data_IF_136575727614
#
_entry.id   IF_136575727614
#
_cell.length_a   1.000
_cell.length_b   1.000
_cell.length_c   1.000
_cell.angle_alpha   90.00
_cell.angle_beta   90.00
_cell.angle_gamma   90.00
#
_symmetry.space_group_name_H-M   'P 1'
#
loop_
_entity.id
_entity.type
_entity.pdbx_description
1 polymer ?
#
# COMPACT_ATOMS: atom_id res chain seq x y z
N UNK A 1 22.48 13.67 6.60
CA UNK A 1 21.87 12.32 6.13
C UNK A 1 21.08 11.40 8.23
N UNK A 2 21.68 11.91 8.47
CA UNK A 2 21.52 10.92 10.16
C UNK A 2 20.04 11.15 10.42
N UNK A 3 19.11 12.06 10.40
CA UNK A 3 18.13 12.60 11.61
C UNK A 3 17.26 11.66 10.97
N UNK A 4 16.65 11.38 9.77
CA UNK A 4 15.48 11.50 8.78
C UNK A 4 15.60 9.48 9.05
N UNK A 5 16.63 9.13 9.35
CA UNK A 5 16.61 7.86 9.11
C UNK A 5 16.31 7.21 10.54
N UNK A 6 16.28 8.19 11.80
CA UNK A 6 16.44 7.74 13.23
C UNK A 6 15.40 7.83 13.30
N UNK A 7 14.41 9.43 12.87
CA UNK A 7 13.03 9.43 12.81
C UNK A 7 12.64 7.85 12.41
N UNK A 8 12.38 7.73 11.38
CA UNK A 8 11.55 6.54 10.77
C UNK A 8 12.55 5.24 11.77
N UNK A 9 12.85 4.86 12.13
CA UNK A 9 13.13 4.04 13.16
C UNK A 9 12.64 4.31 14.67
N UNK A 10 12.55 5.47 15.34
CA UNK A 10 12.07 5.71 15.97
C UNK A 10 10.32 5.62 15.74
N UNK A 11 9.74 5.87 14.93
CA UNK A 11 8.19 5.88 14.36
C UNK A 11 7.97 4.08 14.05
N UNK A 12 9.16 3.37 13.75
CA UNK A 12 8.37 2.18 13.41
C UNK A 12 8.60 1.49 15.02
N UNK A 13 9.49 1.90 15.91
CA UNK A 13 9.25 1.46 17.39
C UNK A 13 8.52 1.63 18.23
N UNK A 14 7.97 2.78 17.72
CA UNK A 14 6.74 3.50 18.76
C UNK A 14 5.50 2.33 17.93
N UNK A 15 5.44 2.00 16.70
CA UNK A 15 4.21 1.49 15.75
C UNK A 15 4.29 -0.27 16.07
N UNK A 16 5.33 -0.51 16.85
CA UNK A 16 5.60 -1.92 17.26
C UNK A 16 4.75 -2.06 18.60
N UNK A 17 5.16 -1.27 19.03
CA UNK A 17 4.40 -1.52 21.09
C UNK A 17 3.34 -1.07 20.85
N UNK A 18 2.59 -0.33 20.17
CA UNK A 18 1.31 0.03 19.70
C UNK A 18 0.56 -0.86 19.83
N UNK A 19 1.10 -1.73 18.47
CA UNK A 19 0.73 -2.95 17.71
C UNK A 19 0.61 -4.07 19.00
N UNK A 20 1.43 -4.08 19.52
CA UNK A 20 1.91 -5.20 20.68
C UNK A 20 1.07 -4.74 22.16
N UNK A 21 0.60 -3.58 22.23
CA UNK A 21 -0.72 -3.32 22.93
C UNK A 21 -1.98 -3.10 22.23
N UNK A 22 -2.26 -3.30 21.36
CA UNK A 22 -3.59 -3.43 20.53
C UNK A 22 -3.93 -5.53 20.93
N UNK A 23 -2.15 -5.88 20.52
CA UNK A 23 -2.54 -7.48 20.65
C UNK A 23 -3.14 -7.71 22.31
N UNK A 24 -3.18 -6.84 23.12
CA UNK A 24 -3.27 -6.90 24.49
C UNK A 24 -5.05 -6.53 24.69
N UNK A 25 -6.09 -6.27 23.49
CA UNK A 25 -6.74 -5.65 23.56
C UNK A 25 -6.91 -4.51 24.06
N UNK A 26 -5.80 -3.17 24.08
CA UNK A 26 -5.95 -2.20 24.48
C UNK A 26 -6.40 -1.04 23.55
N UNK A 27 -7.57 -0.31 24.08
CA UNK A 27 -8.06 0.13 22.73
C UNK A 27 -7.58 1.98 22.79
N UNK A 28 -6.80 2.30 23.82
CA UNK A 28 -6.03 3.51 23.66
C UNK A 28 -5.02 3.54 22.86
N UNK A 29 -3.85 2.50 22.60
CA UNK A 29 -3.21 1.99 21.47
C UNK A 29 -4.02 1.85 20.23
N UNK A 30 -4.90 1.75 20.28
CA UNK A 30 -5.91 1.55 18.96
C UNK A 30 -5.91 3.07 18.62
N UNK A 31 -6.69 3.93 19.47
CA UNK A 31 -6.52 4.93 18.77
C UNK A 31 -5.54 5.96 18.65
N UNK A 32 -4.31 5.86 19.87
CA UNK A 32 -3.48 6.36 18.93
C UNK A 32 -2.38 5.79 17.40
N UNK A 33 -2.48 4.38 17.88
CA UNK A 33 -2.24 4.00 15.86
C UNK A 33 -2.90 4.55 15.21
N UNK A 34 -4.46 4.83 15.19
CA UNK A 34 -5.03 5.44 14.16
C UNK A 34 -4.64 6.87 14.04
N UNK A 35 -4.21 7.47 15.63
CA UNK A 35 -4.15 9.23 14.65
C UNK A 35 -2.75 8.97 14.09
N UNK A 36 -1.86 8.19 14.33
CA UNK A 36 -0.35 8.00 13.78
C UNK A 36 -0.56 7.73 12.64
N UNK A 37 -1.29 6.96 11.80
CA UNK A 37 -1.15 6.16 10.57
C UNK A 37 -2.18 6.17 9.83
N UNK A 38 -3.45 6.75 10.35
CA UNK A 38 -5.13 7.26 9.20
C UNK A 38 -4.19 8.06 7.72
N UNK A 39 -3.49 9.08 8.07
CA UNK A 39 -3.50 9.75 6.85
C UNK A 39 -2.79 8.92 5.91
N UNK A 40 -1.21 8.67 5.98
CA UNK A 40 -0.87 7.63 5.13
C UNK A 40 -1.34 6.40 4.61
N UNK A 41 -2.18 5.63 5.68
CA UNK A 41 -3.30 4.41 4.79
C UNK A 41 -4.53 5.37 4.03
N UNK A 42 -4.81 6.24 4.53
CA UNK A 42 -6.09 7.23 3.67
C UNK A 42 -5.03 7.24 2.32
N UNK A 43 -4.08 8.12 2.21
CA UNK A 43 -3.12 8.21 0.94
C UNK A 43 -3.19 6.97 0.25
N UNK A 44 -3.07 6.19 0.77
CA UNK A 44 -2.84 5.11 0.16
C UNK A 44 -3.89 3.95 -0.69
N UNK A 45 -5.37 4.50 -0.07
CA UNK A 45 -6.55 3.73 -0.19
C UNK A 45 -7.28 4.71 -1.02
N UNK A 46 -6.51 6.44 -1.11
CA UNK A 46 -7.28 7.04 -2.02
C UNK A 46 -6.78 6.66 -3.65
N UNK A 47 -5.38 6.87 -3.69
CA UNK A 47 -4.70 6.63 -4.69
C UNK A 47 -5.38 5.22 -5.38
N UNK A 48 -5.42 4.47 -4.69
CA UNK A 48 -5.88 3.17 -5.36
C UNK A 48 -7.24 3.01 -5.82
N UNK A 49 -8.42 3.54 -4.88
CA UNK A 49 -9.63 3.15 -4.88
C UNK A 49 -10.38 4.69 -6.09
N UNK A 50 -9.54 5.68 -5.84
CA UNK A 50 -9.53 6.66 -6.53
C UNK A 50 -11.09 7.35 -6.04
N UNK A 51 -11.93 6.75 -5.24
CA UNK A 51 -13.45 6.74 -4.62
C UNK A 51 -13.22 7.41 -3.00
N UNK A 52 -13.41 8.76 -3.13
CA UNK A 52 -13.08 8.79 -1.27
C UNK A 52 -14.11 7.96 -0.22
N UNK A 53 -15.20 8.15 -0.57
CA UNK A 53 -15.73 7.49 0.26
C UNK A 53 -15.67 5.82 0.26
N UNK A 54 -15.15 5.16 -0.88
CA UNK A 54 -15.03 3.77 -0.65
C UNK A 54 -13.54 3.98 0.24
N UNK A 55 -12.69 4.91 0.03
CA UNK A 55 -11.16 5.00 0.89
C UNK A 55 -11.65 5.26 2.20
N UNK A 56 -12.29 5.75 2.79
CA UNK A 56 -13.35 6.21 4.31
C UNK A 56 -13.40 4.53 5.00
N UNK A 57 -14.28 4.08 4.42
CA UNK A 57 -15.05 2.70 4.42
C UNK A 57 -13.70 1.84 4.01
N UNK A 58 -13.05 1.59 3.18
CA UNK A 58 -11.66 0.42 3.73
C UNK A 58 -10.68 0.97 4.77
N UNK A 59 -10.92 2.41 5.23
CA UNK A 59 -9.79 2.61 6.15
C UNK A 59 -10.22 2.12 7.58
N UNK A 60 -12.08 2.61 7.67
CA UNK A 60 -12.51 1.54 8.75
C UNK A 60 -12.16 0.08 8.78
N UNK A 61 -12.72 -0.22 8.24
CA UNK A 61 -11.99 -2.08 7.58
C UNK A 61 -10.55 -2.63 8.07
N UNK A 62 -9.70 -1.58 7.46
CA UNK A 62 -8.11 -1.48 7.99
C UNK A 62 -8.04 -1.90 9.14
N UNK A 63 -8.31 -1.02 10.01
CA UNK A 63 -8.07 -0.74 11.50
C UNK A 63 -8.96 -1.94 12.11
N UNK A 64 -10.43 -2.32 11.44
CA UNK A 64 -10.90 -3.62 12.69
C UNK A 64 -10.05 -4.92 12.03
N UNK A 65 -9.20 -5.31 10.91
CA UNK A 65 -8.74 -5.81 10.66
C UNK A 65 -7.39 -5.90 11.47
N UNK A 66 -6.70 -4.71 11.53
CA UNK A 66 -5.75 -4.66 12.30
C UNK A 66 -5.90 -4.93 14.38
N UNK A 67 -7.19 -4.48 14.68
CA UNK A 67 -7.41 -4.55 15.99
C UNK A 67 -7.82 -6.38 16.21
N UNK A 68 -7.96 -6.94 15.28
CA UNK A 68 -8.25 -8.34 14.86
C UNK A 68 -7.10 -9.66 14.64
N UNK A 69 -5.87 -8.44 14.37
CA UNK A 69 -4.73 -9.18 14.16
C UNK A 69 -3.47 -9.02 14.26
N UNK A 70 -3.58 -8.26 15.49
CA UNK A 70 -2.75 -7.66 15.84
C UNK A 70 -1.35 -8.47 16.51
N UNK A 71 -1.85 -9.51 17.19
CA UNK A 71 -1.23 -11.09 17.83
C UNK A 71 -0.63 -11.68 16.48
N UNK A 72 -0.99 -11.30 15.01
CA UNK A 72 -0.20 -11.72 14.00
C UNK A 72 1.03 -10.82 13.24
N UNK A 73 1.03 -9.96 14.28
CA UNK A 73 2.52 -8.88 13.61
C UNK A 73 3.59 -10.36 14.14
N UNK A 74 4.52 -9.66 13.72
CA UNK A 74 5.94 -10.32 14.04
C UNK A 74 7.16 -9.12 13.22
N UNK A 75 7.87 -7.98 14.07
CA UNK A 75 8.41 -7.39 14.12
C UNK A 75 9.95 -7.99 13.15
N UNK A 76 9.90 -9.51 13.20
CA UNK A 76 11.52 -9.89 12.90
C UNK A 76 10.78 -10.34 11.22
N UNK A 77 9.71 -10.24 11.25
CA UNK A 77 9.54 -10.34 9.22
C UNK A 77 9.04 -9.06 8.54
N UNK A 78 9.22 -7.65 9.47
CA UNK A 78 9.62 -6.71 8.77
C UNK A 78 8.58 -4.98 9.47
N UNK A 79 8.60 -4.70 8.98
CA UNK A 79 8.58 -3.04 10.37
C UNK A 79 7.09 -2.98 9.95
N UNK A 80 6.22 -2.52 11.72
CA UNK A 80 4.76 -2.10 11.52
C UNK A 80 4.29 -1.40 10.34
N UNK A 81 4.80 -0.07 9.94
CA UNK A 81 4.12 0.83 8.93
C UNK A 81 4.06 -0.51 7.35
N UNK A 82 4.96 -1.39 7.26
CA UNK A 82 5.00 -1.76 5.66
C UNK A 82 3.78 -2.94 6.12
N UNK A 83 3.63 -3.76 7.18
CA UNK A 83 2.07 -4.45 7.74
C UNK A 83 1.26 -3.87 7.42
N UNK A 84 1.04 -2.58 8.13
CA UNK A 84 -0.09 -1.93 7.85
C UNK A 84 -0.53 -1.54 6.80
N UNK A 85 0.39 -1.32 6.11
CA UNK A 85 0.11 -0.65 4.46
C UNK A 85 -0.28 -1.83 4.07
N UNK A 86 0.38 -3.25 4.41
CA UNK A 86 -0.17 -4.46 3.44
C UNK A 86 -1.54 -4.50 3.46
N UNK A 87 -2.05 -4.86 5.08
CA UNK A 87 -3.09 -4.81 5.29
C UNK A 87 -4.42 -3.46 4.25
N UNK A 88 -3.75 -2.30 4.80
CA UNK A 88 -4.66 -1.56 3.52
C UNK A 88 -4.73 -1.72 1.87
N UNK A 89 -3.34 -2.33 1.63
CA UNK A 89 -3.78 -2.38 0.32
C UNK A 89 -4.41 -4.05 -0.22
N UNK A 90 -4.62 -4.80 1.00
CA UNK A 90 -5.42 -5.93 0.51
C UNK A 90 -6.40 -5.75 0.26
N UNK A 91 -7.21 -4.76 1.81
CA UNK A 91 -9.04 -4.59 0.80
C UNK A 91 -8.94 -3.68 0.16
N UNK A 92 -7.91 -3.00 -0.48
CA UNK A 92 -7.91 -1.87 -1.43
C UNK A 92 -8.24 -3.10 -2.74
N UNK A 93 -7.47 -3.80 -2.77
CA UNK A 93 -7.69 -4.74 -3.92
C UNK A 93 -8.92 -5.88 -3.95
N UNK A 94 -8.99 -6.06 -2.57
CA UNK A 94 -10.63 -7.04 -2.44
C UNK A 94 -11.84 -6.29 -2.87
N UNK A 95 -11.77 -4.78 -2.22
CA UNK A 95 -12.68 -4.14 -3.03
C UNK A 95 -13.04 -3.71 -4.65
N UNK A 96 -11.55 -3.37 -5.19
CA UNK A 96 -11.85 -3.47 -6.96
C UNK A 96 -12.02 -4.22 -7.31
N UNK A 97 -11.59 -5.99 -6.92
CA UNK A 97 -12.78 -6.98 -7.30
C UNK A 97 -13.50 -7.41 -7.12
N UNK A 98 -14.09 -7.16 -6.16
CA UNK A 98 -15.69 -6.92 -5.91
C UNK A 98 -16.44 -5.98 -7.19
N UNK A 99 -15.91 -4.47 -7.53
CA UNK A 99 -16.53 -3.90 -7.77
C UNK A 99 -16.53 -5.20 -9.35
N UNK A 100 -15.40 -5.01 -10.00
CA UNK A 100 -14.90 -6.02 -11.16
C UNK A 100 -16.01 -7.11 -11.34
N UNK A 101 -16.33 -7.96 -10.65
CA UNK A 101 -17.22 -9.24 -10.56
C UNK A 101 -18.65 -9.11 -9.91
N UNK A 102 -18.97 -7.67 -9.77
CA UNK A 102 -20.65 -7.31 -9.10
C UNK A 102 -21.09 -7.40 -11.06
N UNK A 103 -22.50 -8.04 -11.36
CA UNK A 103 -22.77 -8.12 -11.72
C UNK A 103 -23.73 -6.34 -11.93
N UNK A 104 -22.88 -6.11 -13.60
CA UNK A 104 -23.61 -4.86 -13.68
C UNK A 104 -24.97 -4.46 -13.66
N UNK A 105 -25.23 -4.41 -12.26
CA UNK A 105 -26.72 -3.09 -12.73
C UNK A 105 -26.21 -2.01 -13.42
N UNK A 106 -26.73 -1.89 -14.85
CA UNK A 106 -26.63 -1.01 -15.76
C UNK A 106 -27.64 0.30 -15.30
N UNK A 107 -26.15 0.88 -14.11
CA UNK A 107 -26.38 2.34 -14.08
C UNK A 107 -25.83 2.93 -15.24
N UNK A 108 -25.69 3.93 -16.43
CA UNK A 108 -25.27 4.39 -17.03
C UNK A 108 -25.35 5.12 -16.46
N UNK A 109 -23.31 6.07 -15.57
CA UNK A 109 -23.30 7.04 -15.21
C UNK A 109 -21.89 7.50 -16.45
N UNK A 110 -22.38 8.77 -16.73
CA UNK A 110 -20.75 9.05 -17.25
C UNK A 110 -19.75 8.99 -16.87
N UNK A 111 -18.67 8.52 -17.04
CA UNK A 111 -17.12 8.84 -16.84
C UNK A 111 -16.87 10.18 -17.20
N UNK A 112 -17.66 10.79 -16.15
CA UNK A 112 -16.87 12.40 -16.35
C UNK A 112 -15.83 12.04 -15.03
N UNK A 113 -14.81 12.38 -16.08
CA UNK A 113 -13.39 12.42 -15.43
C UNK A 113 -13.63 13.82 -14.04
N UNK A 114 -13.90 13.64 -13.33
CA UNK A 114 -13.97 14.13 -11.98
C UNK A 114 -12.59 14.86 -11.60
N UNK A 115 -12.34 15.85 -11.81
CA UNK A 115 -11.43 16.70 -11.59
C UNK A 115 -10.76 15.47 -10.11
N UNK A 116 -9.71 15.23 -10.24
CA UNK A 116 -8.70 14.99 -8.87
C UNK A 116 -8.71 16.37 -8.24
N UNK A 117 -9.86 16.59 -6.99
CA UNK A 117 -8.96 17.46 -6.64
C UNK A 117 -7.69 16.71 -5.67
N UNK A 118 -6.43 17.79 -5.94
CA UNK A 118 -5.39 17.63 -5.33
C UNK A 118 -5.36 17.43 -4.34
N UNK A 119 -5.00 15.73 -4.13
CA UNK A 119 -4.90 14.97 -2.57
C UNK A 119 -3.78 16.08 -2.11
N UNK A 120 -3.99 17.17 -1.06
CA UNK A 120 -3.13 17.99 -0.72
C UNK A 120 -1.70 16.76 -0.69
N UNK A 121 -0.31 17.68 -1.36
CA UNK A 121 0.61 17.10 -1.12
C UNK A 121 0.93 17.02 -0.16
N UNK A 122 1.13 15.82 0.28
CA UNK A 122 1.59 15.62 1.64
C UNK A 122 3.03 15.98 2.21
N UNK A 123 3.20 17.20 2.44
CA UNK A 123 4.55 17.64 2.64
C UNK A 123 6.02 16.87 2.97
N UNK A 124 5.45 15.92 3.74
CA UNK A 124 6.32 14.99 5.10
C UNK A 124 6.92 13.65 4.21
N UNK A 125 6.32 13.37 2.98
CA UNK A 125 7.37 12.71 1.93
C UNK A 125 8.28 13.08 1.63
N UNK A 126 9.11 13.38 2.25
CA UNK A 126 10.56 13.82 1.84
C UNK A 126 10.88 13.57 0.47
N UNK A 127 11.03 14.79 -0.13
CA UNK A 127 11.05 14.98 -1.71
C UNK A 127 12.42 14.04 -1.91
N UNK A 128 13.77 14.23 -0.98
CA UNK A 128 14.89 13.05 -1.04
C UNK A 128 14.09 11.37 -0.90
N UNK A 129 13.20 11.10 -0.73
CA UNK A 129 12.72 9.57 -0.66
C UNK A 129 11.84 9.37 -1.97
N UNK A 130 11.14 10.51 -2.63
CA UNK A 130 10.76 9.93 -3.58
C UNK A 130 11.83 9.80 -4.95
N UNK A 131 12.90 10.96 -4.55
CA UNK A 131 13.88 10.89 -5.76
C UNK A 131 14.59 9.40 -5.87
N UNK A 132 15.15 8.78 -4.63
CA UNK A 132 15.98 8.16 -4.35
C UNK A 132 15.12 6.87 -5.03
N UNK A 133 13.48 6.58 -5.02
CA UNK A 133 12.62 5.61 -5.50
C UNK A 133 12.40 5.71 -6.77
N UNK A 134 12.54 7.03 -7.08
CA UNK A 134 12.09 7.09 -8.50
C UNK A 134 13.69 6.90 -9.60
N UNK A 135 14.64 7.30 -8.98
CA UNK A 135 16.09 6.34 -9.68
C UNK A 135 16.00 4.50 -9.37
N UNK A 136 16.01 4.32 -8.32
CA UNK A 136 15.95 3.43 -8.15
C UNK A 136 15.05 2.13 -9.31
N UNK A 137 13.33 2.80 -9.75
CA UNK A 137 12.59 2.80 -10.66
C UNK A 137 13.25 2.56 -11.99
N UNK A 138 14.29 3.51 -12.31
CA UNK A 138 14.78 3.76 -13.99
C UNK A 138 15.83 2.54 -13.71
N UNK A 139 16.37 1.72 -13.00
CA UNK A 139 17.04 0.61 -13.12
C UNK A 139 16.47 -0.78 -13.29
N UNK A 140 15.00 -0.37 -13.52
CA UNK A 140 14.24 -1.62 -13.52
C UNK A 140 13.78 -1.91 -15.37
N UNK A 141 13.85 -3.18 -15.78
CA UNK A 141 13.52 -3.44 -17.23
C UNK A 141 12.06 -2.94 -17.26
N UNK A 142 11.74 -2.01 -18.37
CA UNK A 142 10.29 -1.74 -18.79
C UNK A 142 9.09 -2.82 -18.45
N UNK A 143 9.72 -4.08 -18.58
CA UNK A 143 8.33 -5.47 -18.44
C UNK A 143 8.33 -5.27 -16.63
N UNK A 144 9.58 -5.08 -15.74
CA UNK A 144 9.73 -5.39 -14.64
C UNK A 144 8.90 -4.23 -13.72
N UNK A 145 9.28 -3.26 -14.48
CA UNK A 145 8.55 -2.09 -13.73
C UNK A 145 6.85 -2.27 -14.12
N UNK A 146 6.53 -2.32 -15.34
CA UNK A 146 4.88 -2.34 -15.39
C UNK A 146 4.55 -3.22 -14.81
N UNK A 147 4.99 -4.27 -14.98
CA UNK A 147 4.27 -5.93 -13.93
C UNK A 147 4.10 -5.44 -12.73
N UNK A 148 5.41 -4.55 -11.85
CA UNK A 148 5.37 -3.74 -11.00
C UNK A 148 4.24 -3.00 -10.40
N UNK A 149 3.73 -2.25 -11.48
CA UNK A 149 2.78 -0.88 -11.74
C UNK A 149 1.51 -1.78 -11.36
N UNK A 150 1.30 -2.70 -12.96
CA UNK A 150 -0.17 -2.98 -12.49
C UNK A 150 -0.24 -4.25 -11.21
N UNK A 151 0.26 -4.87 -10.50
CA UNK A 151 0.41 -5.28 -9.39
C UNK A 151 0.13 -5.07 -8.12
N UNK A 152 1.24 -3.75 -8.24
CA UNK A 152 1.24 -2.77 -6.74
C UNK A 152 0.53 -1.51 -6.68
N UNK A 153 0.44 -1.08 -8.27
CA UNK A 153 -0.64 -0.05 -8.10
C UNK A 153 -1.94 -0.75 -8.68
N UNK A 154 -2.24 -0.60 -9.84
CA UNK A 154 -3.00 -1.75 -10.09
C UNK A 154 -3.53 -3.02 -8.85
N UNK A 155 -3.55 -3.10 -8.41
CA UNK A 155 -4.07 -4.16 -7.71
C UNK A 155 -4.33 -5.54 -8.18
N UNK A 156 -3.50 -5.92 -9.33
CA UNK A 156 -3.91 -7.01 -10.13
C UNK A 156 -3.18 -8.01 -9.34
N UNK A 157 -3.55 -9.50 -9.47
CA UNK A 157 -3.13 -10.23 -8.98
C UNK A 157 -2.05 -10.70 -10.04
N UNK A 158 -1.32 -11.65 -10.15
CA UNK A 158 -0.45 -12.40 -11.01
C UNK A 158 -0.58 -12.83 -11.85
N UNK A 159 -1.95 -13.83 -11.76
CA UNK A 159 -2.67 -13.74 -13.03
C UNK A 159 -3.24 -12.89 -13.97
N UNK A 160 -3.68 -11.98 -13.74
CA UNK A 160 -4.34 -10.69 -14.33
C UNK A 160 -3.53 -10.04 -14.38
N UNK A 161 -2.44 -9.80 -14.31
CA UNK A 161 -0.95 -9.24 -15.28
C UNK A 161 -0.64 -10.28 -16.03
N UNK A 162 -0.65 -11.45 -15.96
CA UNK A 162 0.25 -12.31 -16.89
C UNK A 162 -1.22 -12.25 -18.24
N UNK A 163 -2.11 -11.93 -17.74
CA UNK A 163 -3.46 -11.79 -18.85
C UNK A 163 -3.16 -10.75 -19.96
N UNK A 164 -3.09 -9.04 -18.68
CA UNK A 164 -2.80 -7.69 -19.22
C UNK A 164 -1.19 -7.57 -20.64
N UNK A 165 -0.34 -8.25 -19.57
CA UNK A 165 0.57 -8.29 -20.56
C UNK A 165 0.47 -9.44 -21.78
N UNK A 166 -0.12 -10.14 -21.59
CA UNK A 166 0.03 -11.15 -22.42
C UNK A 166 1.46 -12.14 -22.35
N UNK A 167 2.08 -12.39 -20.89
CA UNK A 167 2.91 -12.94 -20.94
C UNK A 167 2.62 -14.11 -19.81
N UNK A 168 3.24 -15.50 -20.33
CA UNK A 168 3.14 -16.89 -18.80
C UNK A 168 3.50 -16.06 -17.13
N UNK A 169 2.21 -16.68 -16.49
CA UNK A 169 2.32 -16.49 -15.47
C UNK A 169 3.60 -16.52 -14.61
N UNK A 170 4.60 -17.57 -15.02
CA UNK A 170 5.78 -17.43 -14.38
C UNK A 170 6.95 -16.71 -14.75
N UNK A 171 6.91 -16.40 -16.41
CA UNK A 171 7.55 -15.17 -16.53
C UNK A 171 7.55 -13.96 -15.79
N UNK A 172 6.18 -13.65 -15.47
CA UNK A 172 5.29 -12.45 -14.76
C UNK A 172 6.46 -12.34 -13.17
N UNK A 173 5.62 -13.67 -12.75
CA UNK A 173 6.20 -13.92 -11.65
C UNK A 173 8.02 -13.72 -11.29
N UNK A 174 8.43 -13.92 -11.94
CA UNK A 174 9.86 -13.78 -12.31
C UNK A 174 10.49 -12.47 -12.58
N UNK A 175 9.67 -11.50 -13.63
CA UNK A 175 9.72 -10.30 -13.78
C UNK A 175 9.55 -9.45 -12.09
N UNK A 176 8.61 -9.54 -11.88
CA UNK A 176 8.28 -8.76 -9.99
C UNK A 176 8.84 -9.60 -9.33
N UNK A 177 9.51 -11.03 -9.18
CA UNK A 177 10.39 -11.14 -7.82
C UNK A 177 11.79 -10.31 -8.32
N UNK A 178 12.21 -10.21 -9.73
CA UNK A 178 13.96 -9.62 -9.36
C UNK A 178 13.67 -8.13 -9.85
N UNK A 179 12.45 -7.67 -10.20
CA UNK A 179 12.39 -6.06 -10.05
C UNK A 179 12.80 -5.40 -8.69
N UNK A 180 11.52 -6.34 -7.66
CA UNK A 180 11.73 -5.98 -6.41
C UNK A 180 12.97 -6.00 -5.63
N UNK A 181 13.89 -7.68 -5.61
CA UNK A 181 15.10 -7.34 -5.73
C UNK A 181 15.85 -6.37 -5.82
N UNK A 182 15.91 -6.12 -7.53
CA UNK A 182 17.17 -4.30 -7.99
C UNK A 182 16.04 -3.27 -7.18
N UNK A 183 15.35 -3.06 -6.60
CA UNK A 183 14.54 -1.99 -6.05
C UNK A 183 15.14 -2.10 -4.92
N UNK A 184 15.24 -3.11 -4.40
CA UNK A 184 15.92 -3.69 -2.53
C UNK A 184 17.41 -3.38 -2.59
N UNK A 185 18.04 -3.75 -3.35
CA UNK A 185 19.51 -3.59 -3.41
C UNK A 185 19.68 -2.03 -3.79
N UNK A 186 19.05 -1.39 -4.35
CA UNK A 186 18.92 0.09 -4.77
C UNK A 186 18.89 0.80 -3.79
N UNK A 187 17.40 0.28 -2.97
CA UNK A 187 17.21 1.29 -2.12
C UNK A 187 18.13 1.16 -0.41
N UNK A 188 18.67 0.12 -0.53
CA UNK A 188 19.45 -0.24 0.94
C UNK A 188 21.60 0.43 0.96
N UNK A 189 21.56 0.84 -0.53
CA UNK A 189 22.96 1.63 -0.94
C UNK A 189 22.47 2.72 -0.62
#
# INVERSE_FOLDING_TARGET
MTGAAQADRDLDGRLTELLRRCAQSDGEALHELYTLVSPTLFACLIRMLRRRSLAEEALQDVFVTVWQRARQYQPERGRAMAWLVAIARYRAIDLLRHERFAPVAVAELPVAAAPVEEAAEDPTATLAGASVLERCLELLTREQRHCLELAFVGGNSHADVARLVGSPLGTVKSWIRRGLQSLKACLET
#
